data_IF_082636910554
#
_entry.id   IF_082636910554
#
_cell.length_a   1.000
_cell.length_b   1.000
_cell.length_c   1.000
_cell.angle_alpha   90.00
_cell.angle_beta   90.00
_cell.angle_gamma   90.00
#
_symmetry.space_group_name_H-M   'P 1'
#
loop_
_entity.id
_entity.type
_entity.pdbx_description
1 polymer ?
#
# COMPACT_ATOMS: atom_id res chain seq x y z
N UNK A 1 -94.83 -39.43 -34.00
CA UNK A 1 -93.49 -38.44 -34.77
C UNK A 1 -92.56 -37.91 -33.93
N UNK A 2 -91.04 -37.59 -34.41
CA UNK A 2 -90.27 -37.89 -33.42
C UNK A 2 -89.31 -35.99 -33.88
N UNK A 3 -89.19 -35.43 -32.81
CA UNK A 3 -87.40 -34.86 -33.27
C UNK A 3 -86.34 -34.49 -32.22
N UNK A 4 -85.49 -35.22 -31.86
CA UNK A 4 -84.10 -35.46 -32.43
C UNK A 4 -83.50 -34.07 -31.64
N UNK A 5 -82.79 -34.80 -30.50
CA UNK A 5 -81.44 -34.53 -29.86
C UNK A 5 -80.06 -34.32 -31.37
N UNK A 6 -79.24 -33.46 -31.50
CA UNK A 6 -78.42 -33.27 -32.02
C UNK A 6 -77.47 -32.14 -31.84
N UNK A 7 -76.09 -32.94 -31.40
CA UNK A 7 -75.32 -31.86 -30.72
C UNK A 7 -74.42 -31.24 -31.98
N UNK A 8 -73.23 -30.89 -31.27
CA UNK A 8 -71.66 -30.55 -31.12
C UNK A 8 -71.62 -29.47 -32.75
N UNK A 9 -70.82 -28.38 -32.45
CA UNK A 9 -70.31 -27.52 -33.07
C UNK A 9 -68.92 -27.13 -32.53
N UNK A 10 -67.69 -27.58 -32.99
CA UNK A 10 -66.19 -27.41 -32.17
C UNK A 10 -66.31 -26.08 -32.11
N UNK A 11 -65.48 -25.75 -31.01
CA UNK A 11 -64.49 -24.26 -30.51
C UNK A 11 -63.28 -24.23 -31.33
N UNK A 12 -63.12 -23.16 -31.79
CA UNK A 12 -61.69 -22.46 -32.38
C UNK A 12 -61.08 -23.36 -32.00
N UNK A 13 -60.25 -23.95 -32.43
CA UNK A 13 -58.96 -24.65 -31.13
C UNK A 13 -57.53 -24.01 -31.91
N UNK A 14 -57.88 -23.25 -33.05
CA UNK A 14 -56.71 -22.98 -34.06
C UNK A 14 -55.86 -21.23 -33.59
N UNK A 15 -56.53 -20.85 -32.59
CA UNK A 15 -55.69 -19.87 -31.93
C UNK A 15 -54.47 -20.31 -31.42
N UNK A 16 -55.34 -21.66 -30.09
CA UNK A 16 -54.15 -22.29 -29.48
C UNK A 16 -53.36 -23.14 -29.54
N UNK A 17 -53.02 -23.39 -30.75
CA UNK A 17 -51.92 -23.97 -31.39
C UNK A 17 -50.54 -22.89 -31.71
N UNK A 18 -51.07 -21.74 -31.96
CA UNK A 18 -50.50 -21.05 -32.52
C UNK A 18 -49.98 -20.08 -31.26
N UNK A 19 -50.34 -20.13 -30.06
CA UNK A 19 -49.85 -19.67 -29.08
C UNK A 19 -48.78 -20.68 -28.42
N UNK A 20 -49.00 -21.71 -28.40
CA UNK A 20 -48.35 -22.91 -28.22
C UNK A 20 -46.84 -23.06 -29.23
N UNK A 21 -47.05 -22.40 -30.05
CA UNK A 21 -45.78 -22.36 -31.44
C UNK A 21 -45.11 -21.39 -30.72
N UNK A 22 -45.49 -20.18 -30.56
CA UNK A 22 -45.05 -19.39 -29.98
C UNK A 22 -44.34 -19.03 -28.61
N UNK A 23 -44.74 -20.21 -27.33
CA UNK A 23 -43.98 -20.49 -26.40
C UNK A 23 -43.44 -21.93 -26.49
N UNK A 24 -43.34 -21.98 -27.37
CA UNK A 24 -42.47 -23.39 -27.97
C UNK A 24 -40.87 -22.36 -28.30
N UNK A 25 -41.22 -21.60 -29.03
CA UNK A 25 -40.31 -20.52 -29.55
C UNK A 25 -39.92 -19.74 -28.69
N UNK A 26 -40.66 -19.26 -28.23
CA UNK A 26 -40.01 -18.03 -26.94
C UNK A 26 -38.90 -18.96 -26.10
N UNK A 27 -39.44 -20.39 -25.62
CA UNK A 27 -38.38 -21.26 -24.89
C UNK A 27 -37.05 -21.39 -25.62
N UNK A 28 -37.26 -21.78 -26.99
CA UNK A 28 -36.23 -22.05 -27.59
C UNK A 28 -35.06 -20.32 -27.51
N UNK A 29 -35.66 -19.37 -27.55
CA UNK A 29 -34.75 -18.05 -27.71
C UNK A 29 -34.64 -18.05 -25.82
N UNK A 30 -35.02 -18.27 -24.87
CA UNK A 30 -34.76 -18.04 -23.51
C UNK A 30 -33.44 -19.12 -23.20
N UNK A 31 -33.65 -20.17 -23.80
CA UNK A 31 -32.26 -21.35 -23.94
C UNK A 31 -31.14 -20.23 -24.69
N UNK A 32 -31.18 -20.02 -25.61
CA UNK A 32 -30.16 -19.44 -26.20
C UNK A 32 -29.81 -18.27 -25.26
N UNK A 33 -30.85 -17.12 -24.85
CA UNK A 33 -30.31 -16.08 -24.54
C UNK A 33 -29.43 -16.94 -23.09
N UNK A 34 -30.23 -18.04 -22.18
CA UNK A 34 -29.66 -18.60 -20.84
C UNK A 34 -27.84 -18.84 -21.28
N UNK A 35 -28.08 -19.90 -22.66
CA UNK A 35 -26.34 -20.43 -22.78
C UNK A 35 -25.33 -19.39 -23.30
N UNK A 36 -25.48 -18.15 -23.70
CA UNK A 36 -24.84 -16.61 -24.28
C UNK A 36 -24.89 -16.13 -22.60
N UNK A 37 -25.74 -16.17 -22.06
CA UNK A 37 -25.73 -15.82 -20.40
C UNK A 37 -24.33 -16.80 -19.68
N UNK A 38 -24.35 -17.94 -19.59
CA UNK A 38 -23.09 -18.53 -19.52
C UNK A 38 -22.14 -18.28 -20.19
N UNK A 39 -22.07 -18.08 -21.20
CA UNK A 39 -20.85 -17.63 -22.31
C UNK A 39 -19.50 -16.79 -21.81
N UNK A 40 -20.88 -15.68 -21.68
CA UNK A 40 -20.53 -14.69 -21.16
C UNK A 40 -20.12 -14.24 -19.52
N UNK A 41 -20.59 -15.26 -18.76
CA UNK A 41 -20.66 -15.28 -17.42
C UNK A 41 -18.88 -16.17 -17.23
N UNK A 42 -18.41 -17.10 -18.10
CA UNK A 42 -17.09 -17.59 -18.08
C UNK A 42 -16.29 -16.65 -18.79
N UNK A 43 -16.29 -15.77 -19.86
CA UNK A 43 -16.20 -15.07 -20.64
C UNK A 43 -15.70 -13.62 -19.84
N UNK A 44 -16.46 -12.90 -18.46
CA UNK A 44 -16.20 -12.03 -17.45
C UNK A 44 -15.09 -12.60 -16.28
N UNK A 45 -15.83 -14.10 -15.79
CA UNK A 45 -15.06 -14.84 -14.76
C UNK A 45 -13.55 -14.70 -15.28
N UNK A 46 -13.39 -14.65 -16.40
CA UNK A 46 -12.10 -15.35 -17.15
C UNK A 46 -11.33 -14.14 -17.10
N UNK A 47 -12.20 -12.92 -16.82
CA UNK A 47 -11.27 -11.17 -16.66
C UNK A 47 -11.23 -10.93 -15.40
N UNK A 48 -12.26 -11.28 -14.45
CA UNK A 48 -12.34 -11.10 -13.01
C UNK A 48 -11.38 -11.55 -12.27
N UNK A 49 -11.15 -13.21 -12.21
CA UNK A 49 -10.53 -14.20 -11.02
C UNK A 49 -8.73 -13.86 -11.67
N UNK A 50 -8.14 -12.66 -12.02
CA UNK A 50 -6.64 -12.62 -12.41
C UNK A 50 -6.33 -11.38 -12.06
N UNK A 51 -6.14 -11.14 -10.85
CA UNK A 51 -5.12 -10.17 -10.37
C UNK A 51 -5.90 -8.76 -10.44
N UNK A 52 -6.62 -8.41 -9.56
CA UNK A 52 -6.94 -6.57 -9.30
C UNK A 52 -6.39 -5.88 -8.03
N UNK A 53 -6.00 -7.19 -7.26
CA UNK A 53 -5.08 -5.85 -6.09
C UNK A 53 -3.79 -6.63 -6.59
N UNK A 54 -2.89 -6.22 -6.93
CA UNK A 54 -1.31 -5.38 -6.65
C UNK A 54 -1.37 -4.94 -6.11
N UNK A 55 -1.62 -4.49 -4.68
CA UNK A 55 -1.36 -3.67 -3.69
C UNK A 55 -0.14 -3.40 -3.58
N UNK A 56 -0.16 -1.79 -3.94
CA UNK A 56 1.28 -1.49 -4.72
C UNK A 56 1.88 -1.73 -3.23
N UNK A 57 3.37 -1.93 -3.50
CA UNK A 57 4.05 -2.53 -1.95
C UNK A 57 4.22 -1.02 -1.69
N UNK A 58 3.97 -1.28 -0.30
CA UNK A 58 4.16 -0.20 0.21
C UNK A 58 5.81 0.23 0.73
N UNK A 59 6.23 0.83 -0.08
CA UNK A 59 8.13 1.26 0.01
C UNK A 59 8.16 2.05 1.79
N UNK A 60 7.38 1.37 2.56
CA UNK A 60 8.27 1.71 3.94
C UNK A 60 9.35 2.46 4.43
N UNK A 61 9.53 4.06 4.52
CA UNK A 61 10.76 3.87 4.72
C UNK A 61 11.64 2.65 5.86
N UNK A 62 13.01 3.08 5.81
CA UNK A 62 13.62 2.37 6.79
C UNK A 62 12.79 2.57 8.22
N UNK A 63 12.69 1.21 8.96
CA UNK A 63 11.81 1.16 9.93
C UNK A 63 13.48 1.43 11.18
N UNK A 64 13.03 2.62 11.69
CA UNK A 64 14.13 3.24 12.53
C UNK A 64 13.61 2.02 14.13
N UNK A 65 14.66 0.82 14.40
CA UNK A 65 14.86 0.55 15.89
C UNK A 65 15.63 1.45 16.44
N UNK A 66 14.92 2.13 17.50
CA UNK A 66 15.75 2.98 18.40
C UNK A 66 16.46 1.71 19.51
N UNK A 67 17.81 1.47 20.00
CA UNK A 67 18.01 0.71 21.20
C UNK A 67 18.64 2.07 22.12
N UNK A 68 18.75 1.36 23.23
CA UNK A 68 19.51 1.78 24.23
C UNK A 68 21.15 1.85 23.86
N UNK A 69 22.20 2.79 24.11
CA UNK A 69 23.52 3.12 23.73
C UNK A 69 23.36 3.47 22.36
N UNK A 70 22.45 3.42 21.34
CA UNK A 70 22.30 3.87 19.62
C UNK A 70 23.07 5.49 20.01
N UNK A 71 24.27 5.26 19.14
CA UNK A 71 24.66 7.18 19.31
C UNK A 71 24.08 7.82 18.35
N UNK A 72 23.18 8.10 18.92
CA UNK A 72 22.20 9.38 18.34
C UNK A 72 22.15 10.70 19.14
N UNK A 73 22.11 11.57 18.56
CA UNK A 73 21.94 12.82 19.40
C UNK A 73 20.31 13.28 19.66
N UNK A 74 19.65 14.10 20.43
CA UNK A 74 18.67 14.82 20.92
C UNK A 74 18.51 15.78 19.35
N UNK A 75 19.23 16.14 18.37
CA UNK A 75 18.96 17.41 17.74
C UNK A 75 18.78 16.37 16.10
N UNK A 76 19.32 15.37 16.27
CA UNK A 76 18.93 14.22 15.17
C UNK A 76 18.09 13.23 15.30
N UNK A 77 17.65 12.86 16.24
CA UNK A 77 16.27 12.66 16.90
C UNK A 77 14.88 13.46 16.48
N UNK A 78 15.09 14.74 16.54
CA UNK A 78 14.24 15.72 16.66
C UNK A 78 13.90 15.35 14.74
N UNK A 79 15.15 16.41 13.72
CA UNK A 79 15.57 15.11 12.92
C UNK A 79 14.55 14.86 12.36
N UNK A 80 14.58 13.38 12.76
CA UNK A 80 13.93 11.99 12.43
C UNK A 80 12.44 12.49 12.86
N UNK A 81 11.88 12.85 14.06
CA UNK A 81 10.58 13.28 14.27
C UNK A 81 9.53 14.12 13.70
N UNK A 82 10.76 15.15 13.08
CA UNK A 82 10.04 16.10 12.14
C UNK A 82 10.32 15.45 10.55
N UNK A 83 11.28 14.41 10.08
CA UNK A 83 11.03 13.75 9.19
C UNK A 83 9.88 12.54 8.81
N UNK A 84 9.31 12.35 10.29
CA UNK A 84 8.35 11.38 10.10
C UNK A 84 6.73 11.81 10.39
N UNK A 85 6.77 12.63 9.88
CA UNK A 85 6.00 14.10 10.40
C UNK A 85 5.29 14.01 11.93
N UNK A 86 6.10 13.80 12.82
CA UNK A 86 5.79 14.43 13.92
C UNK A 86 5.65 15.79 14.57
N UNK A 87 4.92 16.27 15.42
CA UNK A 87 4.94 17.67 15.74
C UNK A 87 5.32 17.97 17.14
N UNK A 88 6.51 18.68 17.04
CA UNK A 88 6.88 19.65 18.14
C UNK A 88 5.53 20.64 19.47
N UNK A 89 5.06 20.04 19.92
CA UNK A 89 4.01 20.69 21.04
C UNK A 89 4.57 20.80 22.39
N UNK A 90 3.85 21.55 23.13
CA UNK A 90 4.12 21.90 24.55
C UNK A 90 3.76 21.24 25.51
N UNK A 91 2.34 20.82 25.06
CA UNK A 91 1.93 19.65 26.16
C UNK A 91 1.06 18.63 25.13
N UNK A 92 1.70 17.56 25.33
CA UNK A 92 1.18 16.24 24.06
C UNK A 92 -0.53 15.72 24.68
N UNK A 93 -1.16 15.80 23.56
CA UNK A 93 -2.93 15.45 23.56
C UNK A 93 -2.93 14.15 23.11
N UNK A 94 -2.30 14.32 21.79
CA UNK A 94 -2.80 13.60 20.72
C UNK A 94 -1.59 12.33 20.17
N UNK A 95 -1.69 11.61 19.76
CA UNK A 95 -0.82 10.24 18.88
C UNK A 95 0.02 11.39 17.56
N UNK A 96 1.22 10.78 17.73
CA UNK A 96 2.48 11.72 16.69
C UNK A 96 2.74 13.02 17.16
N UNK A 97 2.57 13.96 18.69
CA UNK A 97 3.48 15.15 18.96
C UNK A 97 4.47 14.08 19.93
N UNK A 98 5.01 15.34 19.85
CA UNK A 98 6.50 15.32 21.28
C UNK A 98 6.90 16.64 21.73
N UNK A 99 7.52 16.49 22.83
CA UNK A 99 7.77 17.41 23.54
C UNK A 99 9.67 17.29 23.48
N UNK A 100 10.37 18.79 23.97
CA UNK A 100 11.73 18.22 23.75
C UNK A 100 12.20 19.18 24.83
N UNK A 101 12.66 18.61 26.07
CA UNK A 101 13.25 18.62 27.39
C UNK A 101 14.62 19.18 27.03
N UNK A 102 15.12 19.12 28.60
CA UNK A 102 16.80 19.51 29.30
C UNK A 102 17.25 18.46 28.16
N UNK A 103 17.22 17.04 28.45
CA UNK A 103 18.29 15.79 28.17
C UNK A 103 17.15 14.84 27.99
N UNK A 104 15.95 15.13 27.69
CA UNK A 104 14.94 14.04 26.93
C UNK A 104 14.00 14.31 25.96
N UNK A 105 13.52 13.57 25.37
CA UNK A 105 12.71 13.83 24.61
C UNK A 105 10.87 13.18 24.84
N UNK A 106 10.14 13.30 24.87
CA UNK A 106 8.84 12.99 25.26
C UNK A 106 7.99 12.58 23.70
N UNK A 107 7.25 11.53 23.71
CA UNK A 107 6.28 10.91 22.34
C UNK A 107 5.53 10.79 22.35
N UNK A 108 4.57 11.00 21.62
CA UNK A 108 3.22 9.74 22.11
C UNK A 108 3.12 9.31 20.73
N UNK A 109 3.73 7.89 20.94
CA UNK A 109 3.88 7.06 18.90
C UNK A 109 2.19 6.49 18.49
N UNK A 110 2.43 6.97 17.15
CA UNK A 110 0.77 6.18 16.81
C UNK A 110 1.08 4.73 16.85
N UNK A 111 -0.85 4.76 16.65
CA UNK A 111 -1.14 3.34 16.49
C UNK A 111 -0.23 2.51 15.56
N UNK A 112 0.30 1.41 15.16
CA UNK A 112 0.59 0.45 14.31
C UNK A 112 0.11 0.00 14.05
N UNK A 113 -0.03 -1.15 13.16
CA UNK A 113 -0.35 -2.60 13.30
C UNK A 113 1.04 -3.22 12.49
N UNK A 114 2.25 -3.43 13.03
CA UNK A 114 3.49 -4.33 12.77
C UNK A 114 3.41 -5.39 12.43
N UNK A 115 3.80 -6.79 12.02
CA UNK A 115 3.83 -7.58 11.26
C UNK A 115 3.67 -8.87 12.14
N UNK A 116 4.39 -8.51 13.28
CA UNK A 116 4.86 -9.27 14.17
C UNK A 116 3.88 -9.15 15.91
N UNK A 117 3.54 -8.04 15.84
CA UNK A 117 2.19 -7.52 17.02
C UNK A 117 1.76 -6.56 16.67
N UNK A 118 0.12 -5.72 16.89
CA UNK A 118 -0.70 -4.76 16.98
C UNK A 118 -0.25 -4.00 18.05
N UNK A 119 0.76 -2.66 17.58
CA UNK A 119 1.12 -2.07 18.69
C UNK A 119 0.04 -0.64 18.75
N UNK A 120 -0.96 -0.67 20.03
CA UNK A 120 -1.71 0.89 20.21
C UNK A 120 -0.48 2.21 19.96
N UNK A 121 -0.96 3.04 20.38
CA UNK A 121 -0.79 4.34 20.79
C UNK A 121 0.46 4.13 22.14
N UNK A 122 1.72 4.55 21.86
CA UNK A 122 2.74 4.75 23.30
C UNK A 122 3.28 5.49 23.96
N UNK A 123 3.56 5.66 25.12
CA UNK A 123 3.80 7.23 25.05
C UNK A 123 5.63 6.66 25.96
N UNK A 124 6.23 7.60 25.03
CA UNK A 124 7.54 6.74 25.13
C UNK A 124 8.56 8.03 25.73
N UNK A 125 9.37 8.35 26.31
CA UNK A 125 10.60 8.80 26.82
C UNK A 125 11.77 8.99 26.60
N UNK A 126 12.25 9.27 25.70
CA UNK A 126 13.95 8.88 25.24
C UNK A 126 14.60 9.95 26.20
N UNK A 127 15.39 9.23 26.74
CA UNK A 127 16.87 9.69 28.04
C UNK A 127 18.35 9.96 26.70
N UNK A 128 18.50 11.20 26.91
CA UNK A 128 20.03 11.04 26.08
C UNK A 128 21.05 11.87 26.86
N UNK A 129 21.70 11.28 26.76
CA UNK A 129 23.40 11.80 27.59
C UNK A 129 24.52 12.39 26.32
N UNK A 130 24.53 13.46 26.25
CA UNK A 130 25.45 14.02 25.12
C UNK A 130 25.03 13.09 23.69
N UNK A 131 25.67 12.94 23.30
CA UNK A 131 25.23 12.10 21.57
C UNK A 131 24.95 10.31 21.42
N UNK A 132 24.42 10.30 22.64
CA UNK A 132 23.97 9.05 22.57
C UNK A 132 22.55 8.75 23.17
N UNK A 133 21.66 7.80 23.03
CA UNK A 133 20.19 7.28 23.51
C UNK A 133 20.73 6.66 24.71
N UNK A 134 20.43 6.63 25.82
CA UNK A 134 20.77 6.63 27.17
C UNK A 134 19.59 5.27 27.16
N UNK A 135 18.49 5.58 27.01
CA UNK A 135 17.43 4.83 27.91
C UNK A 135 15.96 5.53 27.36
N UNK A 136 15.17 4.05 27.01
CA UNK A 136 14.20 4.79 26.31
C UNK A 136 12.73 3.78 27.13
N UNK A 137 11.68 5.03 28.06
CA UNK A 137 11.48 4.42 28.70
C UNK A 137 9.48 4.44 28.32
N UNK A 138 8.93 3.54 28.72
CA UNK A 138 7.29 3.59 28.94
C UNK A 138 6.85 4.10 29.87
N UNK A 139 6.27 5.22 29.40
CA UNK A 139 5.84 6.42 30.53
C UNK A 139 3.98 5.61 30.92
N UNK A 140 3.58 4.78 30.44
CA UNK A 140 2.35 4.23 30.67
C UNK A 140 2.75 2.30 32.26
N UNK A 141 3.88 2.23 31.90
CA UNK A 141 4.24 1.08 32.83
C UNK A 141 5.56 1.79 33.53
N UNK A 142 6.38 2.62 33.44
CA UNK A 142 7.48 3.15 33.96
C UNK A 142 8.56 1.91 33.57
N UNK A 143 8.72 0.97 32.87
CA UNK A 143 9.41 -0.25 32.36
C UNK A 143 10.34 0.55 31.22
N UNK A 144 11.23 0.48 31.06
CA UNK A 144 12.74 0.27 30.01
C UNK A 144 12.15 -0.25 28.89
N UNK A 145 12.45 0.39 27.47
CA UNK A 145 12.12 -1.08 26.42
C UNK A 145 13.58 -1.09 25.77
N UNK A 146 14.02 -2.47 25.90
CA UNK A 146 14.83 -3.24 25.22
C UNK A 146 15.55 -2.49 23.87
N UNK A 147 14.11 -2.15 22.95
CA UNK A 147 14.11 -1.88 22.15
C UNK A 147 12.83 -1.12 21.68
N UNK A 148 12.75 -0.16 20.49
CA UNK A 148 11.85 1.02 20.40
C UNK A 148 11.50 1.52 19.05
N UNK A 149 10.48 0.51 18.19
CA UNK A 149 10.40 0.47 16.73
C UNK A 149 9.33 2.36 16.86
N UNK A 150 10.21 2.81 16.04
CA UNK A 150 9.02 3.98 15.56
C UNK A 150 8.02 3.38 13.91
N UNK A 151 7.39 4.08 13.84
CA UNK A 151 6.15 3.97 13.21
C UNK A 151 7.07 4.66 11.89
N UNK A 152 7.16 3.53 10.89
CA UNK A 152 7.71 3.71 9.55
C UNK A 152 7.17 4.82 8.47
N UNK A 153 7.34 5.87 8.06
CA UNK A 153 6.90 6.63 6.98
C UNK A 153 6.77 5.82 5.97
N UNK A 154 5.58 6.22 5.58
CA UNK A 154 4.82 6.14 3.58
C UNK A 154 5.72 7.27 3.48
N UNK A 155 6.84 6.82 2.82
CA UNK A 155 7.74 7.97 1.69
C UNK A 155 6.46 7.76 0.59
N UNK A 156 6.14 7.10 -0.41
CA UNK A 156 5.58 7.41 -1.53
C UNK A 156 4.62 5.90 -1.82
N UNK A 157 3.55 6.02 -2.10
CA UNK A 157 3.09 4.96 -2.59
C UNK A 157 3.59 4.55 -4.36
N UNK A 158 4.21 3.36 -4.40
CA UNK A 158 4.71 3.05 -5.51
C UNK A 158 3.39 2.99 -6.63
N UNK A 159 3.26 4.08 -7.80
CA UNK A 159 2.57 4.15 -8.84
C UNK A 159 2.61 2.75 -9.74
N UNK A 160 2.20 2.03 -9.64
CA UNK A 160 2.65 1.25 -10.68
C UNK A 160 3.07 1.20 -12.02
N UNK A 161 4.53 1.73 -12.01
CA UNK A 161 4.93 2.11 -13.65
C UNK A 161 4.53 1.35 -14.65
N UNK A 162 3.50 1.59 -15.30
CA UNK A 162 2.81 0.95 -16.48
C UNK A 162 4.53 0.71 -17.28
N UNK A 163 5.24 -0.19 -17.38
CA UNK A 163 6.29 -0.75 -18.18
C UNK A 163 6.23 -0.59 -19.55
N UNK A 164 6.21 0.74 -20.07
CA UNK A 164 6.45 1.31 -21.43
C UNK A 164 8.22 1.58 -21.63
N UNK A 165 8.41 0.22 -21.90
CA UNK A 165 10.00 -0.36 -22.35
C UNK A 165 10.41 0.94 -23.02
N UNK A 166 11.40 1.93 -22.50
CA UNK A 166 12.16 2.83 -22.74
C UNK A 166 12.98 2.24 -23.67
N UNK A 167 13.38 1.85 -25.21
CA UNK A 167 14.91 1.16 -25.39
C UNK A 167 15.56 1.89 -25.61
N UNK A 168 16.89 0.77 -24.71
CA UNK A 168 17.86 0.62 -24.47
C UNK A 168 18.61 1.14 -25.57
N UNK A 169 19.06 2.91 -24.95
CA UNK A 169 20.14 4.05 -25.87
C UNK A 169 21.65 2.88 -25.34
N UNK A 170 22.24 2.27 -25.87
CA UNK A 170 23.62 1.71 -26.29
C UNK A 170 24.43 2.27 -25.48
N UNK A 171 24.90 2.10 -24.23
CA UNK A 171 26.25 2.79 -24.23
C UNK A 171 27.67 2.44 -25.04
N UNK A 172 28.25 3.25 -26.00
CA UNK A 172 29.36 2.73 -26.74
C UNK A 172 29.41 4.01 -27.61
N UNK A 173 30.27 5.03 -27.07
CA UNK A 173 32.02 5.77 -27.82
C UNK A 173 32.13 6.31 -26.77
N UNK A 174 32.84 6.04 -25.56
CA UNK A 174 34.16 6.84 -25.14
C UNK A 174 35.49 6.12 -25.75
N UNK A 175 36.04 6.92 -26.58
CA UNK A 175 37.29 6.41 -26.80
C UNK A 175 37.90 6.87 -25.46
N UNK A 176 38.64 5.88 -24.91
CA UNK A 176 39.99 6.03 -23.84
C UNK A 176 41.08 6.54 -24.94
N UNK A 177 41.65 7.51 -24.24
CA UNK A 177 43.23 7.84 -24.68
C UNK A 177 43.33 8.92 -23.20
N UNK A 178 44.16 8.12 -21.87
CA UNK A 178 45.72 7.78 -22.41
C UNK A 178 46.71 9.16 -22.22
N UNK A 179 47.11 9.30 -20.98
CA UNK A 179 48.37 9.60 -20.67
C UNK A 179 48.90 11.06 -20.69
N UNK A 180 49.56 11.41 -19.30
CA UNK A 180 49.89 12.73 -19.21
C UNK A 180 50.13 13.97 -18.21
N UNK A 181 50.55 12.89 -17.14
CA UNK A 181 50.94 13.79 -15.99
C UNK A 181 52.52 14.03 -16.10
N UNK A 182 53.14 14.77 -16.03
CA UNK A 182 54.83 14.86 -15.54
C UNK A 182 54.41 15.46 -14.07
N UNK A 183 55.06 14.95 -13.06
CA UNK A 183 55.33 15.57 -11.69
C UNK A 183 56.52 16.37 -12.09
N UNK A 184 56.44 17.62 -10.89
CA UNK A 184 58.15 18.29 -10.56
C UNK A 184 57.92 19.24 -11.54
N UNK A 185 57.62 20.45 -10.11
CA UNK A 185 58.89 21.78 -9.83
C UNK A 185 58.75 21.52 -8.50
N UNK A 186 59.59 21.52 -8.23
CA UNK A 186 60.22 22.14 -6.67
C UNK A 186 60.52 22.97 -6.41
N UNK A 187 60.26 24.38 -6.08
CA UNK A 187 61.41 25.39 -5.68
C UNK A 187 60.58 26.25 -4.85
N UNK A 188 61.50 26.08 -3.39
CA UNK A 188 61.58 27.00 -2.75
C UNK A 188 63.24 27.85 -2.86
N UNK A 189 63.98 28.50 -2.73
CA UNK A 189 63.95 29.83 -1.63
C UNK A 189 63.90 31.00 -3.02
N UNK A 190 63.64 32.32 -1.95
CA UNK A 190 64.64 33.59 -1.81
C UNK A 190 63.86 34.61 -1.07
N UNK A 191 64.78 35.25 0.20
CA UNK A 191 64.61 36.04 1.23
C UNK A 191 63.42 35.79 2.20
#
# INVERSE_FOLDING_TARGET
MPRKAKGKGGKPRRKRSWLWLLVKLGIVFAVLIAAYGVYLDQKIRSRIDGKVWELPAAVYGRMVNLEPDMQISKNEMVRLLNATQYRQVSAMTRPGEYTVQANSIEMIRRPFDFPDSKEGQVRARLTFDGDHLETIENMDNNRQFGFFRLDPRLITMAAVAERRAAPVREAQRLPRSAGGYPAGDRRPPLL
#
